data_IF_975855471637
#
_entry.id   IF_975855471637
#
_cell.length_a   1.000
_cell.length_b   1.000
_cell.length_c   1.000
_cell.angle_alpha   90.00
_cell.angle_beta   90.00
_cell.angle_gamma   90.00
#
_symmetry.space_group_name_H-M   'P 1'
#
loop_
_entity.id
_entity.type
_entity.pdbx_description
1 polymer ?
#
# COMPACT_ATOMS: atom_id res chain seq x y z
N UNK A 1 -12.16 26.40 11.51
CA UNK A 1 -11.63 26.69 10.36
C UNK A 1 -11.61 25.26 9.62
N UNK A 2 -12.59 24.77 8.56
CA UNK A 2 -13.03 23.47 8.31
C UNK A 2 -11.50 23.02 7.68
N UNK A 3 -12.15 21.43 7.81
CA UNK A 3 -11.68 20.72 6.82
C UNK A 3 -12.35 20.89 5.48
N UNK A 4 -13.46 21.47 5.59
CA UNK A 4 -14.29 21.49 4.11
C UNK A 4 -13.28 22.65 2.90
N UNK A 5 -12.78 23.64 4.03
CA UNK A 5 -12.26 24.99 3.58
C UNK A 5 -10.84 24.50 2.63
N UNK A 6 -10.61 23.33 3.15
CA UNK A 6 -8.64 23.09 2.97
C UNK A 6 -8.91 22.38 1.46
N UNK A 7 -10.36 20.99 1.75
CA UNK A 7 -10.31 20.22 0.73
C UNK A 7 -10.65 20.95 -0.79
N UNK A 8 -11.82 22.06 -0.84
CA UNK A 8 -11.92 22.95 -1.70
C UNK A 8 -10.70 23.27 -2.35
N UNK A 9 -9.41 23.52 -2.02
CA UNK A 9 -8.81 24.21 -2.61
C UNK A 9 -7.37 23.47 -3.22
N UNK A 10 -7.68 21.63 -3.15
CA UNK A 10 -6.72 20.25 -2.87
C UNK A 10 -7.17 20.10 -4.98
N UNK A 11 -6.38 19.64 -5.42
CA UNK A 11 -6.74 19.27 -6.98
C UNK A 11 -7.54 17.76 -6.74
N UNK A 12 -8.97 18.07 -6.27
CA UNK A 12 -10.08 16.49 -6.04
C UNK A 12 -10.16 15.65 -7.62
N UNK A 13 -10.56 16.74 -8.05
CA UNK A 13 -11.06 16.41 -9.80
C UNK A 13 -10.00 15.02 -10.27
N UNK A 14 -10.71 14.22 -10.37
CA UNK A 14 -9.89 12.87 -10.47
C UNK A 14 -8.54 12.34 -9.59
N UNK A 15 -8.68 12.94 -8.82
CA UNK A 15 -7.75 12.28 -7.35
C UNK A 15 -9.14 11.55 -6.40
N UNK A 16 -8.69 10.95 -5.45
CA UNK A 16 -9.25 10.27 -4.40
C UNK A 16 -9.08 10.95 -3.45
N UNK A 17 -9.24 11.19 -1.89
CA UNK A 17 -9.02 11.72 -0.87
C UNK A 17 -8.24 10.31 0.27
N UNK A 18 -7.43 10.50 0.21
CA UNK A 18 -6.61 9.58 1.44
C UNK A 18 -6.02 10.00 2.46
N UNK A 19 -6.38 9.21 3.54
CA UNK A 19 -5.89 9.67 5.32
C UNK A 19 -5.01 8.83 5.47
N UNK A 20 -4.58 7.32 4.89
CA UNK A 20 -3.78 6.15 5.58
C UNK A 20 -2.35 6.60 4.79
N UNK A 21 -1.95 7.49 3.86
CA UNK A 21 -0.41 7.16 3.54
C UNK A 21 0.22 8.33 3.98
N UNK A 22 -0.28 9.50 4.57
CA UNK A 22 0.37 10.36 4.91
C UNK A 22 0.27 10.41 7.04
N UNK A 23 -0.95 9.55 7.65
CA UNK A 23 -1.98 9.22 9.04
C UNK A 23 -2.07 7.94 9.02
N UNK A 24 -2.68 7.18 10.01
CA UNK A 24 -3.18 6.20 10.64
C UNK A 24 -4.28 5.05 9.99
N UNK A 25 -5.12 6.76 8.92
CA UNK A 25 -6.74 5.99 8.97
C UNK A 25 -7.56 6.69 9.91
N UNK A 26 -7.58 7.38 10.97
CA UNK A 26 -7.96 7.74 12.23
C UNK A 26 -8.89 9.09 11.68
N UNK A 27 -8.04 10.04 11.24
CA UNK A 27 -8.32 11.48 11.83
C UNK A 27 -7.95 11.91 9.98
N UNK A 28 -9.02 12.88 9.60
CA UNK A 28 -9.16 13.60 8.52
C UNK A 28 -8.81 14.96 9.23
N UNK A 29 -7.75 15.56 8.34
CA UNK A 29 -6.83 16.67 8.44
C UNK A 29 -6.25 17.05 7.41
N UNK A 30 -5.57 18.42 7.14
CA UNK A 30 -5.06 18.49 5.93
C UNK A 30 -3.68 18.08 6.33
N UNK A 31 -3.19 17.97 7.54
CA UNK A 31 -2.06 17.10 7.99
C UNK A 31 -1.99 15.51 7.73
N UNK A 32 -2.93 15.40 7.88
CA UNK A 32 -3.09 13.56 7.74
C UNK A 32 -3.33 13.10 6.39
N UNK A 33 -4.05 13.98 5.36
CA UNK A 33 -4.68 13.55 4.31
C UNK A 33 -3.96 14.13 3.16
N UNK A 34 -4.31 13.74 1.96
CA UNK A 34 -3.53 14.31 0.75
C UNK A 34 -5.13 13.71 -0.65
N UNK A 35 -4.90 14.22 -1.44
CA UNK A 35 -5.39 13.83 -2.75
C UNK A 35 -4.43 12.89 -3.71
N UNK A 36 -4.75 11.92 -4.09
CA UNK A 36 -4.08 10.98 -4.89
C UNK A 36 -4.75 10.45 -5.85
N UNK A 37 -4.23 9.99 -7.14
CA UNK A 37 -4.80 9.17 -7.77
C UNK A 37 -5.11 7.56 -7.58
N UNK A 38 -6.33 6.94 -8.10
CA UNK A 38 -6.92 5.67 -7.45
C UNK A 38 -6.06 4.93 -7.62
N UNK A 39 -4.85 4.81 -8.71
CA UNK A 39 -3.91 3.50 -8.75
C UNK A 39 -2.93 3.81 -7.33
N UNK A 40 -3.08 4.98 -6.92
CA UNK A 40 -1.75 5.22 -5.79
C UNK A 40 -2.68 5.09 -4.49
N UNK A 41 -3.84 5.52 -4.47
CA UNK A 41 -4.80 5.45 -3.31
C UNK A 41 -4.69 3.74 -2.98
N UNK A 42 -5.15 2.82 -3.57
CA UNK A 42 -5.72 1.35 -3.79
C UNK A 42 -4.05 0.72 -3.74
N UNK A 43 -2.97 0.87 -3.88
CA UNK A 43 -1.73 0.82 -4.04
C UNK A 43 -1.18 -0.08 -2.41
N UNK A 44 -1.74 0.48 -1.33
CA UNK A 44 -1.71 -0.37 -0.24
C UNK A 44 -2.42 -1.01 0.00
N UNK A 45 -3.77 -1.13 -0.73
CA UNK A 45 -5.10 -2.34 -0.67
C UNK A 45 -4.22 -3.67 0.07
N UNK A 46 -4.98 -4.07 1.23
CA UNK A 46 -4.60 -5.41 1.83
C UNK A 46 -5.04 -6.54 0.50
N UNK A 47 -4.47 -7.46 0.26
CA UNK A 47 -4.98 -8.35 0.21
C UNK A 47 -5.39 -9.48 1.28
N UNK A 48 -6.33 -9.59 2.08
CA UNK A 48 -6.56 -10.80 3.20
C UNK A 48 -7.30 -9.67 4.32
N UNK A 49 -8.53 -10.71 4.77
CA UNK A 49 -9.15 -10.12 6.41
C UNK A 49 -8.12 -9.47 7.45
N UNK A 50 -8.85 -8.36 7.65
CA UNK A 50 -8.03 -7.38 8.95
C UNK A 50 -7.92 -8.33 9.78
N UNK A 51 -6.49 -8.44 10.23
CA UNK A 51 -6.18 -8.70 11.55
C UNK A 51 -5.60 -10.33 11.50
N UNK A 52 -5.91 -10.98 10.37
CA UNK A 52 -4.86 -12.03 9.92
C UNK A 52 -3.91 -12.52 9.37
N UNK A 53 -2.71 -12.67 9.64
CA UNK A 53 -1.38 -13.39 9.06
C UNK A 53 -0.77 -11.51 9.07
N UNK A 54 0.45 -12.09 8.13
CA UNK A 54 1.04 -11.21 7.35
C UNK A 54 0.85 -10.90 5.75
N UNK A 55 0.65 -9.32 5.84
CA UNK A 55 -0.13 -8.84 4.58
C UNK A 55 0.78 -9.41 3.40
N UNK A 56 -0.26 -9.83 2.46
CA UNK A 56 0.52 -10.16 1.03
C UNK A 56 0.73 -11.43 1.54
N UNK A 57 0.66 -12.36 2.19
CA UNK A 57 1.08 -14.13 2.55
C UNK A 57 -0.62 -13.95 2.71
N UNK A 58 -1.36 -15.23 1.77
CA UNK A 58 -2.20 -16.07 2.03
C UNK A 58 -2.08 -17.32 2.38
N UNK A 59 -2.85 -18.43 2.98
CA UNK A 59 -2.84 -19.72 2.85
C UNK A 59 -3.04 -20.23 2.07
N UNK A 60 -3.33 -21.64 0.99
CA UNK A 60 -3.66 -22.10 0.09
C UNK A 60 -3.82 -23.48 0.29
N UNK A 61 -5.24 -23.62 0.58
CA UNK A 61 -5.34 -25.02 1.27
C UNK A 61 -5.30 -26.52 0.00
N UNK A 62 -5.36 -25.85 -0.90
CA UNK A 62 -4.93 -26.96 -1.74
C UNK A 62 -3.35 -27.52 -1.91
N UNK A 63 -2.57 -26.77 -1.75
CA UNK A 63 -1.32 -27.15 -2.01
C UNK A 63 -0.55 -26.76 -0.34
N UNK A 64 -1.42 -26.50 0.92
CA UNK A 64 -1.28 -26.44 1.74
C UNK A 64 0.30 -25.73 2.26
N UNK A 65 0.24 -24.38 1.42
CA UNK A 65 1.65 -23.63 1.51
C UNK A 65 0.91 -22.04 1.24
N UNK A 66 1.72 -21.07 1.51
CA UNK A 66 1.43 -19.72 1.52
C UNK A 66 1.88 -19.45 0.21
N UNK A 67 1.06 -18.61 -0.25
CA UNK A 67 0.94 -17.97 -1.58
C UNK A 67 0.81 -16.25 -2.06
N UNK A 68 1.95 -15.74 -2.23
CA UNK A 68 2.09 -14.22 -2.66
C UNK A 68 1.70 -14.03 -3.94
N UNK A 69 1.16 -12.91 -3.88
CA UNK A 69 0.71 -12.02 -5.09
C UNK A 69 0.77 -10.70 -5.11
N UNK A 70 1.04 -10.29 -6.53
CA UNK A 70 1.52 -8.23 -5.94
C UNK A 70 0.73 -7.94 -7.33
N UNK A 71 -0.01 -6.78 -7.16
CA UNK A 71 -0.39 -6.21 -8.60
C UNK A 71 1.15 -4.87 -9.05
N UNK A 72 1.73 -5.15 -9.94
CA UNK A 72 2.43 -4.89 -10.13
C UNK A 72 1.84 -4.03 -11.67
N UNK A 73 1.99 -2.84 -11.93
CA UNK A 73 1.68 -2.10 -13.03
C UNK A 73 0.01 -2.71 -12.80
N UNK A 74 -0.28 -2.98 -14.41
CA UNK A 74 -1.86 -3.76 -14.60
C UNK A 74 -2.12 -5.14 -14.41
N UNK A 75 -0.73 -5.55 -14.07
CA UNK A 75 -0.66 -6.84 -13.74
C UNK A 75 -0.88 -7.39 -12.53
N UNK A 76 -1.67 -8.68 -12.50
CA UNK A 76 -1.17 -9.19 -11.36
C UNK A 76 -0.24 -10.47 -11.01
N UNK A 77 0.59 -10.17 -10.24
CA UNK A 77 1.81 -11.24 -10.44
C UNK A 77 1.71 -11.92 -9.57
N UNK A 78 1.91 -13.66 -9.86
CA UNK A 78 2.17 -14.75 -9.22
C UNK A 78 3.73 -14.67 -8.29
N UNK A 79 3.56 -14.40 -7.15
CA UNK A 79 5.45 -14.61 -7.16
C UNK A 79 5.59 -15.71 -6.26
N UNK A 80 4.76 -17.06 -6.14
CA UNK A 80 5.30 -18.46 -5.96
C UNK A 80 3.96 -18.79 -4.42
N UNK A 81 4.40 -20.05 -4.48
CA UNK A 81 4.54 -20.79 -3.21
C UNK A 81 5.40 -20.95 -2.13
N UNK A 82 5.21 -20.71 -0.73
CA UNK A 82 6.32 -20.53 0.38
C UNK A 82 5.48 -21.50 1.28
N UNK A 83 6.92 -21.65 2.27
CA UNK A 83 6.26 -23.13 3.09
C UNK A 83 6.06 -22.35 4.28
N UNK A 84 6.68 -21.06 4.41
CA UNK A 84 5.72 -20.20 5.78
C UNK A 84 5.42 -18.58 5.65
N UNK A 85 4.53 -17.79 6.14
CA UNK A 85 3.69 -17.27 6.05
C UNK A 85 4.76 -15.76 5.75
N UNK A 86 5.92 -15.87 6.61
CA UNK A 86 7.22 -15.02 6.69
C UNK A 86 7.79 -14.89 5.22
N UNK A 87 8.02 -15.92 4.56
CA UNK A 87 8.97 -15.70 3.18
C UNK A 87 7.70 -14.84 2.21
N UNK A 88 6.52 -15.77 2.17
CA UNK A 88 5.53 -15.32 1.21
C UNK A 88 5.70 -13.80 1.31
N UNK A 89 5.42 -13.23 2.76
CA UNK A 89 5.10 -11.84 2.87
C UNK A 89 6.44 -11.20 2.64
N UNK A 90 8.03 -11.87 2.79
CA UNK A 90 9.15 -10.99 2.02
C UNK A 90 9.09 -10.68 0.91
N UNK A 91 8.34 -12.22 0.29
CA UNK A 91 8.56 -11.93 -1.76
C UNK A 91 7.44 -10.51 -2.25
N UNK A 92 5.97 -10.39 -1.39
CA UNK A 92 5.15 -9.64 -1.34
C UNK A 92 5.72 -8.37 -1.25
N UNK A 93 6.93 -7.86 -0.11
CA UNK A 93 7.59 -6.73 0.21
C UNK A 93 8.61 -6.42 -0.91
N UNK A 94 9.45 -7.28 -1.41
CA UNK A 94 9.90 -7.15 -2.03
C UNK A 94 9.58 -6.62 -3.42
N UNK A 95 8.17 -7.33 -4.27
CA UNK A 95 7.48 -6.86 -5.17
C UNK A 95 6.73 -5.62 -5.13
N UNK A 96 6.47 -5.14 -3.82
CA UNK A 96 5.73 -3.92 -3.25
C UNK A 96 6.90 -2.90 -3.72
N UNK A 97 8.35 -3.00 -3.38
CA UNK A 97 8.80 -2.07 -3.82
C UNK A 97 9.52 -1.64 -5.10
N UNK A 98 9.35 -3.02 -6.25
CA UNK A 98 9.61 -2.78 -7.22
C UNK A 98 8.44 -1.96 -7.94
N UNK A 99 6.99 -2.45 -7.59
CA UNK A 99 5.61 -1.83 -7.88
C UNK A 99 5.62 -0.72 -7.62
N UNK A 100 6.04 -0.08 -6.46
CA UNK A 100 6.55 1.93 -6.01
C UNK A 100 6.93 2.19 -6.72
N UNK A 101 8.22 1.74 -7.17
CA UNK A 101 9.19 2.58 -7.93
C UNK A 101 8.37 3.02 -9.56
N UNK A 102 8.10 1.76 -10.23
CA UNK A 102 7.08 2.03 -11.13
C UNK A 102 5.56 2.60 -11.44
N UNK A 103 5.14 2.64 -9.88
CA UNK A 103 4.51 3.82 -9.72
C UNK A 103 4.66 5.14 -9.79
N UNK A 104 5.71 5.65 -8.74
CA UNK A 104 6.22 6.46 -8.92
C UNK A 104 6.77 7.43 -9.93
N UNK A 105 7.29 6.34 -10.91
CA UNK A 105 7.52 7.21 -12.43
C UNK A 105 6.58 7.45 -13.05
N UNK A 106 5.18 7.45 -12.98
CA UNK A 106 4.02 7.39 -13.83
C UNK A 106 3.32 8.66 -12.97
N UNK A 107 3.69 8.89 -11.86
CA UNK A 107 3.19 10.08 -11.51
C UNK A 107 4.01 11.02 -10.48
N UNK A 108 3.79 12.18 -11.17
CA UNK A 108 4.18 13.47 -10.40
C UNK A 108 3.68 13.42 -8.67
N UNK A 109 3.79 12.83 -7.40
CA UNK A 109 3.35 13.72 -6.68
C UNK A 109 3.95 14.02 -5.47
N UNK A 110 2.95 14.67 -4.39
CA UNK A 110 3.79 15.92 -3.72
C UNK A 110 4.68 14.63 -2.47
N UNK A 111 5.86 15.23 -2.57
CA UNK A 111 6.85 14.89 -1.61
C UNK A 111 6.27 14.02 -0.38
N UNK A 112 5.70 14.84 0.21
CA UNK A 112 5.00 13.91 1.64
C UNK A 112 4.22 13.11 1.62
N UNK A 113 3.88 12.97 -0.67
CA UNK A 113 3.18 11.48 -0.15
C UNK A 113 4.00 10.03 -0.41
N UNK A 114 5.06 10.65 -1.31
CA UNK A 114 6.43 9.60 -1.64
C UNK A 114 6.75 9.70 -0.24
N UNK A 115 7.39 10.16 0.19
CA UNK A 115 7.57 10.14 1.66
C UNK A 115 6.68 8.99 2.82
N UNK A 116 5.64 9.65 2.54
CA UNK A 116 4.33 8.41 3.35
C UNK A 116 4.56 6.89 2.60
N UNK A 117 5.03 6.71 1.16
CA UNK A 117 4.56 5.53 0.75
C UNK A 117 6.10 4.83 1.24
N UNK A 118 6.89 5.88 1.05
CA UNK A 118 8.56 4.90 1.41
C UNK A 118 8.16 4.51 2.77
N UNK A 119 7.44 5.49 3.79
CA UNK A 119 7.50 4.93 5.29
C UNK A 119 6.53 3.83 5.47
N UNK A 120 5.70 3.62 4.64
CA UNK A 120 4.79 2.39 4.68
C UNK A 120 5.42 0.94 4.46
N UNK A 121 6.50 1.29 3.13
CA UNK A 121 7.36 -0.34 2.93
C UNK A 121 8.17 -0.29 4.02
N UNK A 122 8.67 0.58 4.74
CA UNK A 122 9.82 0.51 6.05
C UNK A 122 9.07 -0.20 6.84
N UNK A 123 7.62 -0.11 7.51
CA UNK A 123 6.92 -0.86 8.28
C UNK A 123 6.89 -2.23 7.83
N UNK A 124 6.86 -2.83 6.89
CA UNK A 124 6.24 -4.07 6.07
C UNK A 124 7.69 -4.28 6.38
N UNK A 125 8.81 -3.92 5.85
CA UNK A 125 10.08 -4.33 6.01
C UNK A 125 10.51 -5.03 7.73
N UNK A 126 9.71 -3.87 8.24
CA UNK A 126 10.21 -4.01 9.65
C UNK A 126 10.23 -5.10 10.54
N UNK A 127 8.54 -6.22 10.21
CA UNK A 127 8.30 -6.93 10.22
C UNK A 127 9.07 -8.63 10.38
N UNK A 128 10.17 -8.23 9.75
CA UNK A 128 11.09 -8.93 9.53
C UNK A 128 11.53 -9.62 10.19
N UNK A 129 12.05 -8.95 11.42
CA UNK A 129 12.91 -9.21 12.56
C UNK A 129 12.02 -9.37 14.04
N UNK A 130 10.66 -9.49 13.67
CA UNK A 130 9.70 -9.50 14.75
C UNK A 130 9.16 -11.02 14.34
#
# INVERSE_FOLDING_TARGET
>A
MAFKAWMEQQPWEGNELDKDILGDGSLYSPATCCFVQRSVNMFWNKTGERGCGLVGASFHNASGRYRAQCKIGDQNVALGYFDTELEAHRAWVAAKEKAMILLLSRFRLEPRVVEGMHRKLKQFQARFAA
#
